data_IF_886163325343
#
_entry.id   IF_886163325343
#
_cell.length_a   1.000
_cell.length_b   1.000
_cell.length_c   1.000
_cell.angle_alpha   90.00
_cell.angle_beta   90.00
_cell.angle_gamma   90.00
#
_symmetry.space_group_name_H-M   'P 1'
#
loop_
_entity.id
_entity.type
_entity.pdbx_description
1 polymer ?
#
# COMPACT_ATOMS: atom_id res chain seq x y z
N UNK A 1 -17.18 -10.55 18.78
CA UNK A 1 -16.40 -9.19 18.39
C UNK A 1 -17.09 -8.82 17.91
N UNK A 2 -17.51 -7.68 18.11
CA UNK A 2 -18.12 -6.57 16.78
C UNK A 2 -16.80 -6.20 16.03
N UNK A 3 -17.05 -6.65 14.90
CA UNK A 3 -15.58 -6.19 14.03
C UNK A 3 -15.55 -4.57 13.96
N UNK A 4 -14.58 -3.29 14.11
CA UNK A 4 -14.68 -2.09 14.12
C UNK A 4 -15.09 -1.79 12.70
N UNK A 5 -15.25 -2.40 11.33
CA UNK A 5 -15.58 -2.18 10.29
C UNK A 5 -16.82 -2.23 10.17
N UNK A 6 -17.47 -2.71 11.03
CA UNK A 6 -19.79 -2.21 10.97
C UNK A 6 -19.98 -1.02 10.88
N UNK A 7 -19.13 -0.28 11.64
CA UNK A 7 -19.45 1.08 12.24
C UNK A 7 -19.28 2.26 10.97
N UNK A 8 -18.43 1.61 9.83
CA UNK A 8 -19.00 2.61 8.84
C UNK A 8 -19.58 3.50 7.89
N UNK A 9 -20.72 4.41 8.12
CA UNK A 9 -21.54 4.59 7.64
C UNK A 9 -21.50 4.77 5.78
N UNK A 10 -21.55 3.69 5.17
CA UNK A 10 -21.34 2.70 3.20
C UNK A 10 -21.84 4.19 2.28
N UNK A 11 -23.06 4.80 3.32
CA UNK A 11 -23.76 5.83 2.35
C UNK A 11 -22.99 7.11 2.22
N UNK A 12 -21.99 7.68 2.97
CA UNK A 12 -21.97 8.80 2.95
C UNK A 12 -20.50 9.09 1.76
N UNK A 13 -20.35 8.01 0.90
CA UNK A 13 -18.82 7.65 0.30
C UNK A 13 -19.57 7.95 -1.29
N UNK A 14 -18.80 8.93 -1.38
CA UNK A 14 -18.59 9.62 -3.12
C UNK A 14 -18.06 8.27 -3.76
N UNK A 15 -18.41 8.26 -4.82
CA UNK A 15 -17.55 7.25 -5.61
C UNK A 15 -16.57 7.43 -5.89
N UNK A 16 -15.58 7.06 -5.39
CA UNK A 16 -13.80 7.23 -5.80
C UNK A 16 -13.65 6.37 -7.26
N UNK A 17 -14.89 7.03 -8.13
CA UNK A 17 -14.32 7.28 -9.46
C UNK A 17 -13.59 7.64 -10.04
N UNK A 18 -12.05 6.54 -10.61
CA UNK A 18 -10.63 6.97 -11.09
C UNK A 18 -9.30 6.59 -11.12
N UNK A 19 -8.48 6.82 -10.98
CA UNK A 19 -7.12 6.74 -10.99
C UNK A 19 -6.62 7.25 -9.78
N UNK A 20 -6.39 6.65 -8.95
CA UNK A 20 -5.59 7.04 -7.14
C UNK A 20 -3.78 6.57 -7.09
N UNK A 21 -2.77 7.83 -7.34
CA UNK A 21 -1.77 7.40 -7.08
C UNK A 21 -1.90 7.38 -5.90
N UNK A 22 -0.69 6.13 -5.30
CA UNK A 22 0.09 5.36 -3.70
C UNK A 22 1.30 5.12 -4.03
N UNK A 23 1.86 5.90 -3.17
CA UNK A 23 3.21 6.28 -3.18
C UNK A 23 3.92 4.87 -2.38
N UNK A 24 4.69 3.97 -3.05
CA UNK A 24 5.34 3.07 -1.94
C UNK A 24 6.40 3.30 -1.56
N UNK A 25 7.22 2.50 -0.59
CA UNK A 25 8.63 2.46 -0.40
C UNK A 25 8.72 0.93 0.64
N UNK A 26 9.79 0.57 -0.25
CA UNK A 26 10.45 -0.94 0.32
C UNK A 26 11.18 -0.66 1.51
N UNK A 27 11.54 -0.81 2.28
CA UNK A 27 12.49 -0.98 3.62
C UNK A 27 12.94 -2.95 3.63
N UNK A 28 14.01 -3.17 3.90
CA UNK A 28 14.29 -4.62 4.14
C UNK A 28 14.63 -4.04 5.81
N UNK A 29 13.65 -4.94 6.50
CA UNK A 29 13.80 -4.47 7.85
C UNK A 29 14.70 -6.01 8.56
N UNK A 30 14.92 -6.05 9.38
CA UNK A 30 15.62 -7.11 10.64
C UNK A 30 15.06 -8.48 10.54
N UNK A 31 13.83 -8.37 10.56
CA UNK A 31 12.76 -9.48 10.03
C UNK A 31 11.74 -10.21 8.53
N UNK A 32 12.48 -9.23 7.90
CA UNK A 32 11.80 -9.37 6.13
C UNK A 32 11.66 -7.89 5.86
N UNK A 33 11.67 -7.79 4.56
CA UNK A 33 10.94 -6.65 3.78
C UNK A 33 9.37 -6.16 4.49
N UNK A 34 9.51 -5.15 4.49
CA UNK A 34 8.28 -4.54 4.91
C UNK A 34 8.18 -3.41 3.66
N UNK A 35 6.79 -3.31 3.13
CA UNK A 35 6.54 -1.95 2.26
C UNK A 35 5.48 -1.18 2.76
N UNK A 36 5.44 0.03 2.75
CA UNK A 36 4.61 1.11 2.95
C UNK A 36 4.05 2.08 1.95
N UNK A 37 2.24 1.92 1.79
CA UNK A 37 2.04 2.29 0.80
C UNK A 37 1.00 3.54 1.18
N UNK A 38 1.41 4.61 1.17
CA UNK A 38 0.80 6.00 1.39
C UNK A 38 -0.54 6.23 -0.22
N UNK A 39 -1.15 6.35 0.95
CA UNK A 39 -2.73 6.96 0.06
C UNK A 39 -3.39 8.13 -0.01
N UNK A 40 -3.98 8.72 -0.97
CA UNK A 40 -4.35 10.25 -0.60
C UNK A 40 -5.62 10.45 0.67
N UNK A 41 -5.98 9.39 0.81
CA UNK A 41 -6.81 9.67 2.41
C UNK A 41 -6.76 7.75 3.07
N UNK A 42 -7.16 7.81 4.42
CA UNK A 42 -7.25 6.53 4.87
C UNK A 42 -9.11 5.71 4.24
N UNK A 43 -9.50 6.46 3.88
CA UNK A 43 -10.98 5.83 3.62
C UNK A 43 -10.81 4.76 2.07
N UNK A 44 -9.65 5.15 1.66
CA UNK A 44 -8.99 4.35 0.09
C UNK A 44 -9.14 2.75 0.84
N UNK A 45 -8.13 2.85 2.00
CA UNK A 45 -7.28 2.13 2.37
C UNK A 45 -8.96 0.99 3.08
N UNK A 46 -9.67 1.76 4.39
CA UNK A 46 -10.72 0.81 4.79
C UNK A 46 -11.55 0.15 3.65
N UNK A 47 -11.79 1.17 2.07
CA UNK A 47 -12.63 0.07 1.17
C UNK A 47 -11.63 -0.81 0.93
N UNK A 48 -10.79 -1.48 0.51
CA UNK A 48 -9.88 -2.02 -0.33
C UNK A 48 -9.73 -3.24 1.07
N UNK A 49 -9.61 -2.77 2.25
CA UNK A 49 -9.66 -3.76 3.54
C UNK A 49 -11.31 -3.89 4.23
N UNK A 50 -12.42 -3.92 3.39
CA UNK A 50 -13.91 -3.88 3.58
C UNK A 50 -13.98 -5.39 2.83
N UNK A 51 -13.44 -5.20 1.47
CA UNK A 51 -14.00 -5.79 -0.16
C UNK A 51 -13.22 -6.65 0.16
N UNK A 52 -11.59 -7.08 0.90
CA UNK A 52 -10.77 -8.23 1.02
C UNK A 52 -11.22 -9.13 1.32
N UNK A 53 -10.91 -10.41 0.71
CA UNK A 53 -10.87 -12.02 2.21
C UNK A 53 -10.10 -11.52 3.14
N UNK A 54 -10.83 -11.86 4.35
CA UNK A 54 -10.47 -12.01 5.41
C UNK A 54 -8.82 -12.84 5.40
N UNK A 55 -8.93 -14.07 4.81
CA UNK A 55 -7.37 -14.70 4.61
C UNK A 55 -6.05 -13.83 4.06
N UNK A 56 -6.86 -13.47 2.73
CA UNK A 56 -6.03 -12.61 2.35
C UNK A 56 -5.08 -10.98 2.85
N UNK A 57 -6.23 -10.78 3.87
CA UNK A 57 -5.16 -9.52 4.89
C UNK A 57 -4.28 -10.26 5.57
N UNK A 58 -4.83 -11.29 6.46
CA UNK A 58 -3.89 -11.73 7.52
C UNK A 58 -2.79 -12.36 6.51
N UNK A 59 -2.17 -13.39 4.90
CA UNK A 59 -1.75 -13.15 4.77
C UNK A 59 -0.43 -12.26 4.70
N UNK A 60 -0.50 -10.97 4.26
CA UNK A 60 0.30 -9.83 4.17
C UNK A 60 0.43 -8.89 5.55
N UNK A 61 -0.27 -9.79 6.54
CA UNK A 61 -0.10 -9.07 8.08
C UNK A 61 -0.46 -7.09 7.73
N UNK A 62 -1.10 -6.90 7.41
CA UNK A 62 -1.27 -5.32 7.32
C UNK A 62 -1.32 -4.97 8.49
N UNK A 63 -0.36 -3.96 8.55
CA UNK A 63 -0.91 -2.37 9.24
C UNK A 63 -1.89 -1.55 9.05
N UNK A 64 -2.51 -0.81 9.44
CA UNK A 64 -2.98 0.51 9.05
C UNK A 64 -2.52 1.88 9.78
N UNK A 65 -1.82 2.78 9.72
CA UNK A 65 -1.27 4.30 10.13
C UNK A 65 -2.27 5.38 9.66
N UNK A 66 -3.04 6.13 10.04
CA UNK A 66 -3.66 7.73 9.08
C UNK A 66 -3.73 7.26 7.59
N UNK A 67 -3.24 7.67 6.85
CA UNK A 67 -3.44 7.36 5.22
C UNK A 67 -2.28 6.39 5.12
N UNK A 68 -1.17 5.32 5.77
CA UNK A 68 -0.71 4.57 5.44
C UNK A 68 -1.16 3.23 6.13
N UNK A 69 -1.19 2.17 4.90
CA UNK A 69 -1.01 0.89 4.66
C UNK A 69 0.73 0.12 4.68
N UNK A 70 0.66 -0.46 5.68
CA UNK A 70 1.53 -1.43 6.22
C UNK A 70 1.83 -3.23 5.70
N UNK A 71 2.61 -3.47 4.93
CA UNK A 71 2.67 -4.61 5.00
C UNK A 71 3.91 -5.31 5.63
N UNK A 72 3.82 -5.72 6.55
CA UNK A 72 4.90 -6.56 6.85
C UNK A 72 5.68 -7.80 7.22
N UNK A 73 5.04 -8.62 6.02
CA UNK A 73 4.83 -9.79 5.28
C UNK A 73 4.95 -9.00 3.73
N UNK A 74 5.56 -8.06 3.28
CA UNK A 74 5.86 -8.11 1.76
C UNK A 74 5.89 -8.56 0.65
N UNK A 75 5.47 -9.26 -0.18
CA UNK A 75 5.89 -9.75 -1.49
C UNK A 75 4.88 -8.85 -2.43
N UNK A 76 5.84 -9.01 -3.81
CA UNK A 76 5.27 -8.83 -4.74
C UNK A 76 3.63 -9.06 -5.24
N UNK A 77 3.12 -9.96 -4.82
CA UNK A 77 1.67 -10.47 -4.82
C UNK A 77 0.86 -9.12 -3.35
N UNK A 78 0.96 -8.14 -3.44
CA UNK A 78 0.69 -7.43 -2.60
C UNK A 78 0.17 -6.08 -3.52
N UNK A 79 0.79 -5.86 -4.42
CA UNK A 79 0.76 -5.37 -5.42
C UNK A 79 -0.81 -5.72 -6.08
N UNK A 80 -1.03 -7.06 -6.60
CA UNK A 80 -1.73 -7.47 -7.40
C UNK A 80 -3.00 -7.30 -6.41
N UNK A 81 -2.75 -7.89 -4.96
CA UNK A 81 -3.92 -7.93 -4.38
C UNK A 81 -4.62 -6.51 -3.96
N UNK A 82 -3.89 -5.19 -4.12
CA UNK A 82 -4.37 -3.87 -3.87
C UNK A 82 -4.89 -2.99 -5.06
N UNK A 83 -4.53 -3.90 -6.07
CA UNK A 83 -5.40 -3.72 -7.49
C UNK A 83 -6.80 -4.30 -8.03
N UNK A 84 -6.48 -5.31 -7.36
CA UNK A 84 -7.71 -6.12 -7.84
C UNK A 84 -8.81 -5.84 -6.43
N UNK A 85 -8.56 -5.70 -5.58
CA UNK A 85 -9.29 -5.02 -4.30
C UNK A 85 -9.81 -3.43 -4.51
N UNK A 86 -8.97 -2.94 -5.20
CA UNK A 86 -9.44 -1.36 -5.95
C UNK A 86 -10.32 -1.43 -6.97
N UNK A 87 -9.86 -2.25 -7.64
CA UNK A 87 -11.28 -2.68 -8.97
C UNK A 87 -12.26 -3.15 -8.36
N UNK A 88 -12.63 -4.00 -7.60
CA UNK A 88 -13.59 -4.42 -7.36
C UNK A 88 -13.85 -2.72 -6.15
N UNK A 89 -13.64 -2.28 -5.49
CA UNK A 89 -14.13 -1.22 -4.83
C UNK A 89 -14.60 0.09 -6.15
N UNK A 90 -13.98 -0.25 -6.71
CA UNK A 90 -14.57 0.98 -8.15
C UNK A 90 -13.54 2.33 -8.68
N UNK A 91 -12.26 1.63 -8.04
CA UNK A 91 -11.23 2.85 -8.64
C UNK A 91 -10.10 1.81 -8.83
N UNK A 92 -8.72 2.66 -10.05
CA UNK A 92 -7.71 2.38 -10.08
C UNK A 92 -6.28 2.78 -9.56
N UNK A 93 -5.66 1.89 -9.24
CA UNK A 93 -4.17 2.43 -8.05
C UNK A 93 -3.19 2.87 -9.39
N UNK A 94 -2.49 3.71 -9.11
CA UNK A 94 -1.37 4.40 -10.21
C UNK A 94 -0.23 3.86 -8.81
N UNK A 95 0.57 2.75 -8.86
CA UNK A 95 1.90 3.01 -7.85
C UNK A 95 2.95 3.37 -8.45
N UNK A 96 3.33 4.41 -7.52
CA UNK A 96 5.09 5.15 -7.20
C UNK A 96 5.47 4.98 -6.55
N UNK A 97 6.97 4.55 -7.19
CA UNK A 97 8.21 4.52 -6.03
C UNK A 97 7.89 5.55 -5.46
N UNK A 98 8.46 5.81 -3.97
CA UNK A 98 9.12 7.12 -3.64
C UNK A 98 10.51 6.89 -3.82
N UNK A 99 10.83 8.39 -4.44
CA UNK A 99 12.05 8.30 -4.89
C UNK A 99 13.16 8.16 -3.68
N UNK A 100 13.50 7.96 -3.08
CA UNK A 100 14.61 8.30 -1.84
C UNK A 100 15.17 9.54 -2.52
N UNK A 101 14.36 10.34 -1.89
CA UNK A 101 14.76 11.99 -1.21
C UNK A 101 16.00 11.96 -0.56
N UNK A 102 16.84 12.77 -0.98
CA UNK A 102 18.38 12.54 -0.33
C UNK A 102 18.45 13.68 0.51
N UNK A 103 17.40 13.19 1.81
CA UNK A 103 17.69 14.35 3.15
C UNK A 103 19.03 14.34 3.51
N UNK A 104 19.95 14.47 3.22
CA UNK A 104 21.23 15.17 4.01
C UNK A 104 21.85 13.58 4.39
N UNK A 105 23.27 13.56 3.40
CA UNK A 105 24.12 12.87 3.54
C UNK A 105 24.46 11.63 2.95
N UNK A 106 25.79 11.71 2.29
CA UNK A 106 26.49 10.63 1.48
C UNK A 106 25.73 9.93 0.51
N UNK A 107 26.05 10.35 -0.80
CA UNK A 107 26.25 10.11 -1.92
C UNK A 107 27.28 8.88 -1.78
N UNK A 108 27.13 7.26 -1.84
CA UNK A 108 27.95 6.55 -1.80
C UNK A 108 27.77 6.03 -3.40
N UNK A 109 28.60 6.41 -4.76
CA UNK A 109 28.87 5.38 -5.64
C UNK A 109 29.01 3.93 -5.66
N UNK A 110 29.09 3.35 -6.66
CA UNK A 110 29.84 3.78 -8.00
C UNK A 110 28.92 2.65 -9.08
N UNK A 111 29.60 2.80 -10.30
CA UNK A 111 29.77 2.26 -11.27
C UNK A 111 29.65 0.87 -11.10
N UNK A 112 28.79 0.66 -12.17
CA UNK A 112 29.37 -1.00 -13.39
C UNK A 112 29.12 -0.40 -14.37
N UNK A 113 29.66 0.14 -15.29
CA UNK A 113 29.96 0.33 -16.85
C UNK A 113 30.46 -1.63 -16.83
N UNK A 114 29.77 -2.53 -17.82
CA UNK A 114 30.89 -3.24 -18.46
C UNK A 114 30.77 -3.64 -19.66
N UNK A 115 31.07 -1.92 -20.68
CA UNK A 115 31.35 -2.92 -21.68
C UNK A 115 33.02 -3.90 -21.94
N UNK A 116 32.26 -4.95 -22.46
CA UNK A 116 33.52 -5.84 -23.19
C UNK A 116 32.74 -6.83 -23.95
#
# INVERSE_FOLDING_TARGET
>A
MEDIYDKIPWYKLERLEGKVTVEFHVREGEYGPVCRFEFPSNEHIFRLLSEAPLEERKRFNFYLFDNILVAHNYSEDVFDFLQRAARNVGFEIEFKERERGKKGGEILESETDKTE
#
